data_IF_024640164472
#
_entry.id   IF_024640164472
#
_cell.length_a   1.000
_cell.length_b   1.000
_cell.length_c   1.000
_cell.angle_alpha   90.00
_cell.angle_beta   90.00
_cell.angle_gamma   90.00
#
_symmetry.space_group_name_H-M   'P 1'
#
loop_
_entity.id
_entity.type
_entity.pdbx_description
1 polymer ?
#
# COMPACT_ATOMS: atom_id res chain seq x y z
N UNK A 1 -27.52 -25.95 51.44
CA UNK A 1 -26.98 -27.64 51.69
C UNK A 1 -26.12 -27.65 51.01
N UNK A 2 -24.79 -27.55 51.20
CA UNK A 2 -23.80 -28.17 52.26
C UNK A 2 -23.32 -29.49 51.62
N UNK A 3 -22.59 -29.79 51.28
CA UNK A 3 -21.75 -31.00 51.14
C UNK A 3 -20.49 -30.80 51.01
N UNK A 4 -19.65 -30.50 51.27
CA UNK A 4 -17.93 -30.46 51.17
C UNK A 4 -17.32 -32.31 51.10
N UNK A 5 -16.19 -32.14 50.08
CA UNK A 5 -15.77 -33.66 50.44
C UNK A 5 -14.14 -32.80 50.31
N UNK A 6 -13.33 -33.17 51.42
CA UNK A 6 -11.63 -32.66 51.32
C UNK A 6 -11.26 -34.61 51.43
N UNK A 7 -10.30 -34.88 50.44
CA UNK A 7 -9.09 -35.74 50.89
C UNK A 7 -8.06 -35.17 50.09
N UNK A 8 -7.10 -34.77 51.06
CA UNK A 8 -6.28 -35.19 52.09
C UNK A 8 -5.04 -35.37 51.29
N UNK A 9 -3.96 -35.49 51.04
CA UNK A 9 -3.05 -35.89 50.02
C UNK A 9 -1.75 -35.20 50.06
N UNK A 10 -0.87 -34.47 51.36
CA UNK A 10 0.19 -33.53 51.46
C UNK A 10 1.05 -35.08 51.89
N UNK A 11 1.91 -35.44 50.95
CA UNK A 11 2.95 -35.90 51.28
C UNK A 11 4.16 -35.03 52.23
N UNK A 12 4.90 -35.52 53.12
CA UNK A 12 5.70 -35.35 54.09
C UNK A 12 6.82 -35.28 53.64
N UNK A 13 7.63 -33.53 53.57
CA UNK A 13 8.73 -33.66 53.42
C UNK A 13 9.97 -34.43 53.82
N UNK A 14 10.93 -35.26 53.13
CA UNK A 14 11.92 -35.80 53.75
C UNK A 14 12.77 -35.76 52.73
N UNK A 15 13.64 -34.46 52.19
CA UNK A 15 15.29 -34.78 51.90
C UNK A 15 16.02 -33.02 52.07
N UNK A 16 16.79 -33.38 53.22
CA UNK A 16 17.72 -32.64 54.16
C UNK A 16 18.35 -33.30 55.09
N UNK A 17 19.44 -33.83 54.16
CA UNK A 17 20.77 -34.78 54.81
C UNK A 17 21.43 -34.94 53.66
N UNK A 18 21.90 -34.55 52.56
CA UNK A 18 23.11 -35.03 52.09
C UNK A 18 24.13 -33.50 51.74
N UNK A 19 24.45 -33.45 53.26
CA UNK A 19 25.80 -32.61 52.93
C UNK A 19 26.88 -33.15 52.47
N UNK A 20 27.76 -32.54 51.53
CA UNK A 20 29.34 -31.70 51.84
C UNK A 20 29.74 -33.37 50.81
N UNK A 21 29.50 -33.16 49.57
CA UNK A 21 30.14 -33.93 48.75
C UNK A 21 30.85 -33.25 46.87
N UNK A 22 31.03 -32.46 46.75
CA UNK A 22 31.19 -31.71 45.46
C UNK A 22 32.08 -30.39 45.63
N UNK A 23 33.16 -30.76 46.29
CA UNK A 23 34.90 -29.97 45.99
C UNK A 23 35.78 -30.35 44.84
N UNK A 24 36.04 -30.24 44.11
CA UNK A 24 37.38 -30.45 43.72
C UNK A 24 37.31 -31.01 42.63
N UNK A 25 36.83 -30.74 41.10
CA UNK A 25 37.43 -30.93 40.25
C UNK A 25 38.16 -29.64 39.60
N UNK A 26 39.41 -29.89 39.18
CA UNK A 26 40.39 -28.86 38.68
C UNK A 26 40.25 -29.13 36.84
N UNK A 27 39.50 -27.77 36.21
CA UNK A 27 39.52 -27.47 35.20
C UNK A 27 41.30 -27.45 34.81
N UNK A 28 40.95 -28.56 33.33
CA UNK A 28 42.63 -28.49 32.90
C UNK A 28 42.65 -26.98 32.35
N UNK A 29 43.72 -26.58 32.61
CA UNK A 29 44.79 -24.82 32.13
C UNK A 29 44.88 -25.41 30.65
N UNK A 30 44.58 -25.23 29.74
CA UNK A 30 45.21 -24.95 28.37
C UNK A 30 46.53 -24.03 28.34
N UNK A 31 47.83 -25.05 28.69
CA UNK A 31 48.90 -24.22 28.73
C UNK A 31 49.15 -24.14 27.10
N UNK A 32 49.62 -22.74 26.75
CA UNK A 32 50.17 -22.29 25.53
C UNK A 32 51.50 -23.19 24.73
N UNK A 33 51.69 -23.92 23.94
CA UNK A 33 52.66 -24.19 23.48
C UNK A 33 53.59 -23.28 22.76
N UNK A 34 54.68 -23.27 23.62
CA UNK A 34 55.84 -22.48 22.93
C UNK A 34 56.22 -23.16 21.71
N UNK A 35 56.16 -22.84 20.63
CA UNK A 35 56.71 -23.50 19.29
C UNK A 35 57.70 -22.51 18.37
N UNK A 36 58.78 -22.62 19.26
CA UNK A 36 59.66 -21.75 18.34
C UNK A 36 60.30 -22.29 17.33
N UNK A 37 60.26 -22.04 15.68
CA UNK A 37 61.57 -21.95 15.01
C UNK A 37 60.70 -22.29 13.30
N UNK A 38 60.76 -21.00 12.57
CA UNK A 38 61.54 -20.77 11.52
C UNK A 38 61.38 -19.59 10.93
N UNK A 39 62.12 -18.67 10.48
CA UNK A 39 61.81 -17.67 9.89
C UNK A 39 61.04 -17.62 8.14
N UNK A 40 59.91 -17.41 8.45
CA UNK A 40 59.49 -17.32 6.67
C UNK A 40 59.51 -16.24 6.02
N UNK A 41 60.24 -16.29 4.80
CA UNK A 41 60.63 -14.39 4.30
C UNK A 41 59.32 -13.84 4.37
N UNK A 42 59.72 -12.69 4.61
CA UNK A 42 59.10 -11.26 4.36
C UNK A 42 58.66 -11.46 2.52
N UNK A 43 57.03 -11.33 2.36
CA UNK A 43 56.47 -11.27 0.91
C UNK A 43 56.92 -9.69 1.19
N UNK A 44 57.73 -9.01 -0.14
CA UNK A 44 57.81 -7.96 -0.33
C UNK A 44 56.49 -7.12 -0.67
N UNK A 45 56.48 -6.29 0.07
CA UNK A 45 54.99 -5.72 -0.01
C UNK A 45 55.39 -4.28 -1.55
N UNK A 46 54.82 -5.23 -2.25
CA UNK A 46 54.65 -4.28 -3.28
C UNK A 46 53.61 -3.26 -3.65
N UNK A 47 53.88 -2.26 -3.25
CA UNK A 47 53.25 -0.99 -3.15
C UNK A 47 52.01 -1.53 -3.51
N UNK A 48 50.94 -0.72 -3.02
CA UNK A 48 49.33 -0.56 -3.77
C UNK A 48 49.92 1.02 -3.78
N UNK A 49 49.61 0.92 -4.88
CA UNK A 49 49.55 2.42 -5.44
C UNK A 49 48.09 2.72 -5.00
N UNK A 50 48.30 3.57 -4.66
CA UNK A 50 47.17 4.55 -3.52
C UNK A 50 46.60 5.18 -5.02
N UNK A 51 45.14 4.47 -5.44
CA UNK A 51 44.15 5.53 -5.99
C UNK A 51 43.57 6.10 -5.67
N UNK A 52 44.18 7.43 -5.57
CA UNK A 52 43.28 8.54 -4.84
C UNK A 52 41.94 8.78 -5.33
N UNK A 53 40.71 8.60 -4.85
CA UNK A 53 39.33 9.25 -5.76
C UNK A 53 39.84 10.19 -6.53
N UNK A 54 39.29 10.33 -7.78
CA UNK A 54 39.41 11.98 -8.10
C UNK A 54 37.74 12.46 -7.82
N UNK A 55 37.98 13.41 -7.24
CA UNK A 55 36.64 14.03 -6.95
C UNK A 55 36.78 14.60 -7.79
N UNK A 56 35.23 14.60 -8.03
CA UNK A 56 34.35 15.11 -9.31
C UNK A 56 33.96 16.38 -8.43
N UNK A 57 34.54 17.71 -8.43
CA UNK A 57 34.44 18.89 -8.10
C UNK A 57 33.23 19.44 -9.09
N UNK A 58 31.56 19.25 -8.78
CA UNK A 58 30.43 19.76 -9.17
C UNK A 58 30.57 21.16 -9.27
N UNK A 59 30.25 21.91 -10.04
CA UNK A 59 30.14 23.42 -10.21
C UNK A 59 28.44 23.90 -9.29
N UNK A 60 29.18 24.79 -8.50
CA UNK A 60 28.06 25.01 -7.66
C UNK A 60 26.64 25.31 -8.14
N UNK A 61 25.68 25.06 -7.53
CA UNK A 61 24.67 25.40 -8.56
C UNK A 61 24.48 26.75 -8.72
N UNK A 62 24.10 27.59 -9.59
CA UNK A 62 23.78 28.90 -10.05
C UNK A 62 22.71 29.30 -8.88
N UNK A 63 23.51 30.48 -8.58
CA UNK A 63 21.98 30.99 -7.58
C UNK A 63 20.82 31.00 -8.11
N UNK A 64 19.42 30.74 -7.99
CA UNK A 64 18.24 31.57 -8.28
C UNK A 64 18.53 32.91 -8.06
N UNK A 65 18.40 33.65 -9.24
CA UNK A 65 18.54 35.53 -8.90
C UNK A 65 16.74 35.56 -8.71
N UNK A 66 16.44 35.86 -7.60
CA UNK A 66 15.64 36.42 -7.04
C UNK A 66 15.29 38.00 -7.08
N UNK A 67 14.39 37.66 -8.79
CA UNK A 67 13.87 39.11 -8.88
C UNK A 67 12.65 39.40 -8.10
N UNK A 68 12.24 40.16 -7.16
CA UNK A 68 11.59 40.26 -6.21
C UNK A 68 10.32 41.05 -7.51
N UNK A 69 8.93 40.39 -7.37
CA UNK A 69 8.28 40.78 -8.00
C UNK A 69 7.43 42.01 -7.80
N UNK A 70 7.71 43.68 -8.14
CA UNK A 70 7.19 44.84 -8.05
C UNK A 70 5.72 44.57 -7.90
N UNK A 71 5.11 44.23 -7.13
CA UNK A 71 3.44 44.38 -6.79
C UNK A 71 2.90 45.91 -7.20
N UNK A 72 2.11 45.55 -8.30
CA UNK A 72 1.70 46.71 -8.77
C UNK A 72 0.34 47.07 -8.15
N UNK A 73 -0.54 48.22 -6.91
CA UNK A 73 -1.43 48.59 -6.27
C UNK A 73 -2.37 47.90 -6.87
N UNK A 74 -3.50 47.05 -6.10
CA UNK A 74 -4.58 46.77 -5.84
C UNK A 74 -5.65 47.85 -5.79
N UNK A 75 -6.30 48.57 -7.09
CA UNK A 75 -7.08 49.29 -6.98
C UNK A 75 -8.96 48.39 -6.08
N UNK A 76 -9.50 48.55 -5.08
CA UNK A 76 -10.27 48.25 -4.88
C UNK A 76 -11.32 47.81 -5.34
N UNK A 77 -12.05 46.65 -5.75
CA UNK A 77 -13.02 46.19 -6.82
C UNK A 77 -14.66 46.93 -6.17
N UNK A 78 -15.19 47.56 -6.73
CA UNK A 78 -16.66 47.93 -6.44
C UNK A 78 -17.37 46.54 -5.44
N UNK A 79 -17.77 46.73 -4.63
CA UNK A 79 -18.81 45.55 -3.57
C UNK A 79 -19.93 45.01 -4.52
N UNK A 80 -20.25 43.85 -4.60
CA UNK A 80 -21.20 43.01 -5.15
C UNK A 80 -22.65 43.46 -4.65
N UNK A 81 -23.60 43.32 -5.07
CA UNK A 81 -24.68 43.73 -4.60
C UNK A 81 -25.26 42.46 -3.89
N UNK A 82 -25.93 42.81 -2.83
CA UNK A 82 -26.40 41.34 -1.75
C UNK A 82 -27.07 40.68 -2.33
N UNK A 83 -27.03 39.39 -2.08
CA UNK A 83 -27.59 38.50 -2.08
C UNK A 83 -29.12 38.04 -2.24
N UNK A 84 -29.78 38.11 -2.76
CA UNK A 84 -31.27 38.19 -1.91
C UNK A 84 -32.23 36.52 -1.21
N UNK A 85 -32.42 36.43 0.02
CA UNK A 85 -32.07 34.88 0.46
C UNK A 85 -33.10 34.18 -0.85
N UNK A 86 -33.13 33.03 -1.17
CA UNK A 86 -33.78 32.16 -2.35
C UNK A 86 -35.02 31.72 -1.33
N UNK A 87 -36.47 31.49 -1.47
CA UNK A 87 -37.34 31.31 -1.01
C UNK A 87 -37.25 30.06 -1.21
N UNK A 88 -37.67 29.23 -0.18
CA UNK A 88 -37.46 27.76 0.20
C UNK A 88 -38.99 27.06 -0.95
N UNK A 89 -38.28 26.46 -1.87
CA UNK A 89 -39.39 25.71 -2.51
C UNK A 89 -39.95 24.36 -1.64
N UNK A 90 -41.51 24.30 -1.16
CA UNK A 90 -42.23 23.23 -0.92
C UNK A 90 -41.78 22.10 -1.52
N UNK A 91 -41.87 20.86 -0.69
CA UNK A 91 -41.73 19.45 -1.18
C UNK A 91 -43.43 19.51 -2.43
N UNK A 92 -42.69 19.17 -3.66
CA UNK A 92 -43.99 18.27 -4.34
C UNK A 92 -44.45 17.06 -3.78
N UNK A 93 -45.37 16.98 -3.16
CA UNK A 93 -45.83 15.46 -2.78
C UNK A 93 -45.82 14.45 -4.60
N UNK A 94 -45.18 13.98 -4.89
CA UNK A 94 -45.30 13.36 -5.71
C UNK A 94 -46.64 12.26 -5.35
N UNK A 95 -47.69 12.64 -5.95
CA UNK A 95 -48.86 11.47 -5.43
C UNK A 95 -48.64 10.49 -6.83
N UNK A 96 -48.56 9.11 -5.85
CA UNK A 96 -48.34 8.14 -6.67
C UNK A 96 -49.98 7.55 -7.35
N UNK A 97 -49.59 7.15 -8.78
CA UNK A 97 -50.91 6.83 -9.70
C UNK A 97 -51.11 5.11 -9.09
N UNK A 98 -52.36 4.70 -8.69
CA UNK A 98 -52.96 3.24 -8.57
C UNK A 98 -52.54 2.53 -9.78
N UNK A 99 -52.22 0.92 -9.36
CA UNK A 99 -52.18 0.10 -10.46
C UNK A 99 -52.94 -0.30 -11.35
N UNK A 100 -52.40 -0.24 -12.30
CA UNK A 100 -53.38 -0.54 -13.75
C UNK A 100 -53.56 -2.21 -13.42
N UNK A 101 -54.75 -2.68 -14.09
CA UNK A 101 -55.50 -4.06 -13.79
C UNK A 101 -54.38 -4.56 -15.13
N UNK A 102 -53.44 -5.84 -14.54
CA UNK A 102 -53.08 -7.00 -15.58
C UNK A 102 -54.15 -7.47 -15.98
N UNK A 103 -54.37 -7.89 -17.70
CA UNK A 103 -55.07 -9.06 -17.84
C UNK A 103 -54.31 -10.58 -18.29
N UNK A 104 -54.38 -11.15 -17.74
CA UNK A 104 -53.71 -12.55 -17.83
C UNK A 104 -54.23 -12.69 -19.36
N UNK A 105 -52.03 -12.84 -19.99
CA UNK A 105 -52.52 -13.45 -21.50
C UNK A 105 -52.50 -14.87 -21.20
N UNK A 106 -53.52 -15.94 -21.80
CA UNK A 106 -53.37 -17.51 -22.16
C UNK A 106 -51.76 -17.90 -22.94
N UNK A 107 -51.59 -18.82 -22.31
CA UNK A 107 -50.37 -19.24 -22.92
C UNK A 107 -50.97 -20.43 -24.30
N UNK A 108 -50.32 -19.91 -25.03
CA UNK A 108 -50.68 -20.59 -26.90
C UNK A 108 -48.94 -21.62 -26.66
N UNK A 109 -49.34 -22.77 -26.60
CA UNK A 109 -48.41 -23.59 -27.06
C UNK A 109 -48.30 -23.65 -28.74
N UNK A 110 -46.90 -23.25 -28.84
CA UNK A 110 -46.63 -23.62 -30.24
C UNK A 110 -45.56 -24.93 -30.71
N UNK A 111 -45.86 -25.76 -31.37
CA UNK A 111 -44.71 -26.99 -31.43
C UNK A 111 -44.41 -26.59 -32.85
N UNK A 112 -42.87 -26.77 -32.88
CA UNK A 112 -42.34 -27.12 -34.31
C UNK A 112 -42.53 -26.10 -35.42
N UNK A 113 -41.18 -25.75 -35.86
CA UNK A 113 -40.85 -25.69 -37.71
C UNK A 113 -39.78 -25.94 -37.49
N UNK A 114 -39.00 -26.65 -37.99
CA UNK A 114 -37.03 -26.92 -38.40
C UNK A 114 -36.94 -26.16 -39.25
N UNK A 115 -35.70 -25.26 -38.79
CA UNK A 115 -34.75 -24.89 -40.13
C UNK A 115 -33.38 -24.94 -39.34
N UNK A 116 -32.66 -25.66 -39.61
CA UNK A 116 -31.03 -25.69 -39.64
C UNK A 116 -30.56 -25.41 -41.04
N UNK A 117 -30.08 -23.53 -40.22
CA UNK A 117 -28.67 -23.79 -41.24
C UNK A 117 -27.40 -23.58 -39.86
N UNK A 118 -26.50 -24.47 -39.82
CA UNK A 118 -24.99 -24.41 -40.17
C UNK A 118 -24.37 -23.79 -38.80
N UNK A 119 -23.72 -24.73 -38.27
CA UNK A 119 -22.28 -24.19 -36.98
C UNK A 119 -21.88 -23.11 -37.36
N UNK A 120 -22.14 -21.96 -36.78
CA UNK A 120 -20.98 -20.73 -36.52
C UNK A 120 -20.08 -21.39 -35.76
N UNK A 121 -18.66 -21.44 -36.36
CA UNK A 121 -17.49 -21.41 -35.35
C UNK A 121 -17.42 -20.46 -34.49
N UNK A 122 -17.56 -20.63 -33.28
CA UNK A 122 -17.15 -19.54 -32.54
C UNK A 122 -16.00 -19.10 -32.77
N UNK A 123 -15.49 -18.22 -33.60
CA UNK A 123 -14.12 -17.27 -33.45
C UNK A 123 -14.46 -16.45 -32.67
N UNK A 124 -13.71 -16.79 -31.32
CA UNK A 124 -12.98 -15.97 -30.87
C UNK A 124 -12.88 -16.53 -29.66
N UNK A 125 -12.00 -17.00 -29.33
CA UNK A 125 -11.15 -17.54 -27.94
C UNK A 125 -11.03 -16.18 -26.87
N UNK A 126 -11.85 -15.91 -26.47
CA UNK A 126 -11.50 -14.64 -25.34
C UNK A 126 -10.71 -15.15 -24.36
N UNK A 127 -9.40 -14.59 -24.93
CA UNK A 127 -7.89 -14.85 -24.28
C UNK A 127 -8.12 -14.78 -22.80
N UNK A 128 -8.06 -15.75 -21.76
CA UNK A 128 -8.19 -15.92 -20.23
C UNK A 128 -7.62 -14.87 -19.88
N UNK A 129 -8.40 -13.80 -18.87
CA UNK A 129 -7.20 -13.25 -18.16
C UNK A 129 -6.46 -13.75 -17.48
N UNK A 130 -5.19 -13.11 -17.72
CA UNK A 130 -3.69 -13.47 -17.32
C UNK A 130 -3.70 -12.86 -16.40
N UNK A 131 -3.92 -13.55 -15.19
CA UNK A 131 -3.36 -13.67 -13.41
C UNK A 131 -2.19 -13.42 -13.09
N UNK A 132 -1.17 -12.29 -13.77
CA UNK A 132 -0.09 -12.10 -12.71
C UNK A 132 0.27 -12.50 -11.31
N UNK A 133 0.85 -13.53 -11.04
CA UNK A 133 1.70 -13.42 -9.34
C UNK A 133 3.05 -13.48 -9.27
N UNK A 134 3.19 -12.18 -9.31
CA UNK A 134 4.95 -11.68 -9.09
C UNK A 134 5.41 -12.39 -7.87
N UNK A 135 6.38 -13.04 -8.27
CA UNK A 135 7.00 -14.10 -7.37
C UNK A 135 7.49 -13.05 -6.40
N UNK A 136 7.20 -13.56 -4.58
CA UNK A 136 7.60 -12.92 -3.63
C UNK A 136 8.79 -12.53 -3.83
N UNK A 137 9.69 -13.25 -4.37
CA UNK A 137 11.67 -12.93 -4.41
C UNK A 137 11.83 -12.49 -5.55
N UNK A 138 11.24 -12.12 -6.75
CA UNK A 138 11.59 -11.89 -7.94
C UNK A 138 10.88 -10.11 -8.49
N UNK A 139 10.70 -9.55 -7.17
CA UNK A 139 9.83 -7.95 -7.45
C UNK A 139 11.15 -7.07 -8.31
N UNK A 140 12.53 -7.66 -8.75
CA UNK A 140 13.72 -7.10 -9.41
C UNK A 140 13.65 -5.77 -10.10
N UNK A 141 12.72 -6.04 -11.04
CA UNK A 141 11.54 -5.03 -12.34
C UNK A 141 10.71 -4.11 -11.38
N UNK A 142 10.38 -4.85 -10.64
CA UNK A 142 8.98 -3.84 -10.02
C UNK A 142 9.97 -3.02 -9.60
N UNK A 143 11.41 -3.03 -8.71
CA UNK A 143 12.36 -2.41 -7.66
C UNK A 143 12.69 -1.45 -8.45
N UNK A 144 13.22 -1.44 -9.61
CA UNK A 144 13.59 -0.47 -10.68
C UNK A 144 12.27 0.57 -11.34
N UNK A 145 11.50 0.08 -11.39
CA UNK A 145 9.86 0.90 -12.06
C UNK A 145 9.63 2.10 -10.78
N UNK A 146 10.25 1.13 -9.74
CA UNK A 146 9.76 1.54 -8.26
C UNK A 146 10.75 3.09 -8.32
N UNK A 147 11.88 3.16 -8.39
CA UNK A 147 12.85 3.76 -8.16
C UNK A 147 12.64 4.88 -9.34
N UNK A 148 12.45 4.66 -10.20
CA UNK A 148 12.20 5.37 -11.82
C UNK A 148 10.57 6.33 -11.08
N UNK A 149 9.52 5.93 -10.97
CA UNK A 149 8.54 6.74 -10.49
C UNK A 149 9.41 7.83 -9.45
N UNK A 150 9.63 6.96 -8.14
CA UNK A 150 10.15 8.26 -7.51
C UNK A 150 10.62 8.99 -7.68
N UNK A 151 11.58 9.27 -9.06
CA UNK A 151 12.15 10.40 -9.61
C UNK A 151 11.68 10.97 -10.30
N UNK A 152 10.20 10.59 -10.28
CA UNK A 152 8.92 11.83 -11.62
C UNK A 152 9.41 11.11 -13.07
N UNK A 153 9.90 9.65 -12.91
CA UNK A 153 9.90 8.89 -14.53
C UNK A 153 9.14 8.07 -14.41
N UNK A 154 8.02 7.93 -15.47
CA UNK A 154 6.76 6.88 -15.44
C UNK A 154 5.56 7.57 -15.88
N UNK A 155 4.68 6.56 -15.86
CA UNK A 155 3.52 6.57 -16.27
C UNK A 155 2.97 6.99 -15.08
N UNK A 156 1.83 8.07 -15.36
CA UNK A 156 0.83 8.53 -14.16
C UNK A 156 0.04 7.23 -13.55
N UNK A 157 0.10 6.84 -12.65
CA UNK A 157 -0.87 5.51 -11.79
C UNK A 157 -1.96 5.77 -11.24
N UNK A 158 -2.64 5.25 -11.59
CA UNK A 158 -4.59 5.81 -10.82
C UNK A 158 -4.95 4.28 -10.45
N UNK A 159 -5.15 4.16 -9.00
CA UNK A 159 -5.39 2.85 -8.57
C UNK A 159 -7.17 3.29 -7.77
N UNK A 160 -8.13 2.81 -8.45
CA UNK A 160 -9.61 2.85 -8.05
C UNK A 160 -10.06 2.11 -6.97
N UNK A 161 -10.61 2.63 -6.08
CA UNK A 161 -11.02 1.11 -5.24
C UNK A 161 -12.28 0.79 -5.25
N UNK A 162 -12.75 -0.47 -4.83
CA UNK A 162 -14.68 -1.04 -5.25
C UNK A 162 -15.50 0.11 -5.03
N UNK A 163 -16.47 0.36 -6.07
CA UNK A 163 -17.39 1.07 -5.76
C UNK A 163 -18.59 0.93 -4.15
N UNK A 164 -18.55 -0.72 -4.01
CA UNK A 164 -18.99 -0.89 -3.36
C UNK A 164 -18.29 -0.50 -1.71
N UNK A 165 -19.48 -0.24 -0.89
CA UNK A 165 -19.18 0.43 0.95
C UNK A 165 -18.55 -0.67 1.57
N UNK A 166 -18.60 -2.01 1.44
CA UNK A 166 -18.51 -2.53 2.21
C UNK A 166 -17.52 -3.35 2.03
N UNK A 167 -16.83 -3.97 0.74
CA UNK A 167 -15.66 -4.56 -0.15
C UNK A 167 -14.60 -3.06 -0.06
N UNK A 168 -14.80 -1.73 0.12
CA UNK A 168 -13.56 -0.72 0.45
C UNK A 168 -13.32 -0.99 1.90
N UNK A 169 -14.76 -0.97 2.90
CA UNK A 169 -13.81 -1.20 4.36
C UNK A 169 -13.26 -2.13 4.10
N UNK A 170 -13.55 -3.66 3.79
CA UNK A 170 -12.90 -4.90 4.03
C UNK A 170 -11.33 -4.30 3.41
N UNK A 171 -11.16 -3.80 2.32
CA UNK A 171 -10.40 -3.95 1.17
C UNK A 171 -8.73 -2.13 2.41
N UNK A 172 -9.62 -1.57 2.75
CA UNK A 172 -9.16 -0.80 3.79
C UNK A 172 -8.24 -1.44 4.75
N UNK A 173 -8.92 -2.07 5.29
CA UNK A 173 -8.73 -3.02 7.12
C UNK A 173 -7.50 -4.18 6.51
N UNK A 174 -7.70 -4.93 5.51
CA UNK A 174 -7.10 -5.50 4.74
C UNK A 174 -5.66 -5.08 4.29
N UNK A 175 -5.62 -4.10 3.56
CA UNK A 175 -4.70 -2.95 3.57
C UNK A 175 -3.71 -2.71 4.64
N UNK A 176 -4.22 -2.08 5.86
CA UNK A 176 -3.70 -1.24 6.96
C UNK A 176 -2.82 -2.35 7.98
N UNK A 177 -4.00 -4.13 8.12
CA UNK A 177 -3.68 -4.60 9.27
C UNK A 177 -2.22 -5.61 8.20
N UNK A 178 -2.57 -6.18 6.91
CA UNK A 178 -1.86 -7.39 6.45
C UNK A 178 -0.75 -6.56 5.38
N UNK A 179 -1.04 -5.73 4.61
CA UNK A 179 0.11 -4.94 3.70
C UNK A 179 0.62 -4.18 4.50
N UNK A 180 0.94 -3.58 5.65
CA UNK A 180 1.38 -3.06 6.28
C UNK A 180 1.08 -1.08 5.85
N UNK A 181 -0.03 -1.04 4.90
CA UNK A 181 0.21 0.43 4.60
C UNK A 181 -0.15 1.13 5.79
N UNK A 182 0.06 2.73 5.63
CA UNK A 182 0.01 4.23 6.56
C UNK A 182 -1.12 4.76 6.12
N UNK A 183 -1.61 5.09 6.98
CA UNK A 183 -2.45 6.21 6.71
C UNK A 183 -1.59 7.60 7.25
N UNK A 184 -1.65 8.93 6.70
CA UNK A 184 -0.97 10.07 7.33
C UNK A 184 -2.01 11.23 6.43
N UNK A 185 -1.26 12.73 7.07
CA UNK A 185 -1.96 13.43 6.78
C UNK A 185 -1.11 14.52 6.06
N UNK A 186 -1.13 15.38 5.43
CA UNK A 186 -0.39 16.42 4.74
C UNK A 186 -0.32 17.47 5.52
N UNK A 187 0.51 18.45 5.75
CA UNK A 187 0.00 19.51 6.12
C UNK A 187 0.19 20.74 4.71
N UNK A 188 0.25 22.33 5.19
CA UNK A 188 0.56 23.53 4.07
C UNK A 188 2.28 23.26 3.63
N UNK A 189 3.39 22.41 4.46
CA UNK A 189 4.34 23.03 4.15
C UNK A 189 4.94 21.35 3.45
N UNK A 190 4.26 20.44 3.67
CA UNK A 190 4.54 19.37 3.01
C UNK A 190 5.06 18.18 3.78
N UNK A 191 4.87 18.08 5.01
CA UNK A 191 4.79 16.85 6.18
C UNK A 191 3.81 16.18 6.22
N UNK A 192 4.59 14.93 6.78
CA UNK A 192 3.50 13.82 6.50
C UNK A 192 3.57 13.53 8.21
N UNK A 193 2.25 13.30 8.62
CA UNK A 193 1.77 12.93 10.25
C UNK A 193 0.49 11.84 10.33
N UNK A 194 1.37 10.74 11.16
CA UNK A 194 1.05 9.74 11.37
C UNK A 194 0.44 9.50 12.68
N UNK A 195 -0.31 8.18 12.75
CA UNK A 195 -0.87 7.82 14.41
C UNK A 195 0.06 7.36 15.55
N UNK A 196 1.11 6.50 14.84
CA UNK A 196 2.57 6.36 15.84
C UNK A 196 3.45 7.07 15.88
N UNK A 197 3.55 8.08 15.85
CA UNK A 197 4.85 9.38 15.18
C UNK A 197 4.18 10.29 17.41
N UNK A 198 5.10 10.48 18.11
CA UNK A 198 4.74 12.14 18.91
C UNK A 198 3.88 12.94 18.59
N UNK A 199 3.46 13.85 18.98
CA UNK A 199 2.66 14.49 19.24
C UNK A 199 3.16 16.03 18.68
N UNK A 200 2.94 16.70 17.87
CA UNK A 200 3.48 17.61 16.79
C UNK A 200 4.39 17.44 15.78
N UNK A 201 4.95 16.00 16.43
CA UNK A 201 6.26 15.74 15.06
C UNK A 201 5.69 14.83 13.93
N UNK A 202 6.45 15.33 12.95
CA UNK A 202 6.10 15.23 11.20
C UNK A 202 6.66 13.77 11.53
N UNK A 203 6.47 12.75 10.48
CA UNK A 203 7.33 11.80 10.04
C UNK A 203 7.72 11.37 8.73
N UNK A 204 8.91 11.10 9.11
CA UNK A 204 9.63 10.91 7.46
C UNK A 204 9.88 9.51 7.37
N UNK A 205 9.30 8.74 6.13
CA UNK A 205 9.00 7.96 6.17
C UNK A 205 10.53 6.81 5.76
N UNK A 206 10.90 5.89 6.32
CA UNK A 206 12.09 5.08 5.62
C UNK A 206 12.08 4.99 4.02
N UNK A 207 12.62 5.64 3.27
CA UNK A 207 12.33 5.34 2.01
C UNK A 207 12.70 3.32 1.59
N UNK A 208 13.67 3.32 2.16
CA UNK A 208 13.65 1.35 2.47
C UNK A 208 12.41 0.70 2.68
N UNK A 209 11.90 1.17 3.41
CA UNK A 209 10.95 0.14 3.77
C UNK A 209 9.34 0.96 3.25
N UNK A 210 9.39 2.09 2.99
CA UNK A 210 7.70 2.73 2.46
C UNK A 210 8.65 3.39 1.08
N UNK A 211 7.45 3.02 0.42
CA UNK A 211 7.30 3.52 -1.26
C UNK A 211 7.21 5.00 -1.08
N UNK A 212 8.15 5.72 -1.65
CA UNK A 212 7.77 6.83 -2.01
C UNK A 212 6.58 7.52 -2.68
N UNK A 213 5.75 6.64 -3.47
CA UNK A 213 4.64 6.91 -4.34
C UNK A 213 3.40 6.90 -3.14
N UNK A 214 3.30 7.61 -2.59
CA UNK A 214 2.01 8.48 -1.59
C UNK A 214 0.90 8.51 -2.83
N UNK A 215 -0.18 8.30 -2.18
CA UNK A 215 -1.38 8.39 -2.86
C UNK A 215 -2.59 9.34 -2.20
N UNK A 216 -2.77 10.25 -2.77
CA UNK A 216 -4.38 10.82 -2.43
C UNK A 216 -5.57 10.22 -2.42
N UNK A 217 -6.51 9.56 -1.65
CA UNK A 217 -7.42 9.52 -2.05
C UNK A 217 -8.64 10.20 -2.28
N UNK A 218 -9.18 9.88 -3.51
CA UNK A 218 -10.51 10.82 -4.14
C UNK A 218 -12.12 10.09 -3.74
N UNK A 219 -12.90 10.79 -3.32
CA UNK A 219 -14.32 10.47 -3.23
C UNK A 219 -14.29 10.26 -1.87
N UNK A 220 -15.29 9.19 -1.13
CA UNK A 220 -15.76 9.10 -0.26
C UNK A 220 -14.48 8.04 0.58
N UNK A 221 -13.79 8.35 1.85
CA UNK A 221 -13.20 7.62 2.68
C UNK A 221 -14.24 6.64 3.54
N UNK A 222 -13.73 5.63 3.69
CA UNK A 222 -14.22 4.53 5.09
C UNK A 222 -13.99 5.06 6.47
N UNK A 223 -15.07 4.81 7.08
CA UNK A 223 -15.87 5.08 8.39
C UNK A 223 -14.06 4.84 9.37
N UNK A 224 -13.53 3.52 8.96
CA UNK A 224 -12.64 3.46 9.10
C UNK A 224 -10.85 4.37 9.60
N UNK A 225 -10.73 5.03 7.92
CA UNK A 225 -10.04 5.76 7.51
C UNK A 225 -10.12 7.09 7.81
N UNK A 226 -11.93 7.73 7.72
CA UNK A 226 -11.75 8.50 8.30
C UNK A 226 -11.44 9.13 10.14
N UNK A 227 -11.68 7.81 10.59
CA UNK A 227 -11.26 7.98 11.87
C UNK A 227 -10.18 7.58 12.74
N UNK A 228 -8.93 6.98 11.83
CA UNK A 228 -7.41 6.90 12.25
C UNK A 228 -7.01 8.44 11.48
N UNK A 229 -7.38 9.04 10.45
CA UNK A 229 -6.86 10.41 10.45
C UNK A 229 -7.61 11.51 11.03
N UNK A 230 -9.03 11.47 11.60
CA UNK A 230 -9.08 12.37 12.53
C UNK A 230 -8.54 12.31 14.05
N UNK A 231 -7.95 11.00 14.41
CA UNK A 231 -7.02 10.88 15.09
C UNK A 231 -5.48 11.49 15.10
N UNK A 232 -5.28 11.44 14.25
CA UNK A 232 -3.99 12.03 13.72
C UNK A 232 -4.37 13.57 13.96
N UNK A 233 -4.84 13.59 12.90
CA UNK A 233 -5.48 15.40 12.82
C UNK A 233 -5.18 15.70 14.38
N UNK A 234 -6.45 15.41 15.03
CA UNK A 234 -6.24 15.69 16.76
C UNK A 234 -5.01 15.44 17.78
N UNK A 235 -4.36 14.44 17.54
CA UNK A 235 -2.77 13.96 17.74
C UNK A 235 -2.14 14.94 17.86
N UNK A 236 -1.76 15.86 16.30
CA UNK A 236 -0.80 16.44 15.80
C UNK A 236 -1.21 17.74 15.58
N UNK A 237 -2.20 18.50 16.11
CA UNK A 237 -2.84 19.87 16.05
C UNK A 237 -3.08 20.32 14.95
N UNK A 238 -3.18 19.36 14.01
CA UNK A 238 -3.37 19.60 12.44
C UNK A 238 -4.76 19.88 11.92
N UNK A 239 -5.40 20.45 10.90
CA UNK A 239 -6.61 20.17 10.59
C UNK A 239 -6.71 18.83 9.92
N UNK A 240 -8.31 18.21 10.29
CA UNK A 240 -9.41 17.70 9.58
C UNK A 240 -9.10 17.32 7.74
N UNK A 241 -9.62 18.55 7.23
CA UNK A 241 -9.35 18.50 6.29
C UNK A 241 -7.86 18.65 5.52
N UNK A 242 -6.87 18.57 5.69
CA UNK A 242 -5.38 18.64 5.56
C UNK A 242 -5.68 17.10 4.44
N UNK A 243 -5.15 17.41 3.58
CA UNK A 243 -4.84 16.14 2.32
C UNK A 243 -4.46 14.66 3.20
N UNK A 244 -5.40 13.99 2.91
CA UNK A 244 -5.14 12.32 3.54
C UNK A 244 -4.26 12.28 2.35
N UNK A 245 -3.03 10.70 3.16
CA UNK A 245 -2.17 10.42 2.12
C UNK A 245 -2.30 8.84 2.60
N UNK A 246 -2.48 7.81 1.61
CA UNK A 246 -1.91 6.23 1.84
C UNK A 246 -0.67 6.20 1.24
N UNK A 247 0.33 5.28 2.23
CA UNK A 247 1.83 4.99 2.08
C UNK A 247 1.64 3.46 2.13
N UNK A 248 2.26 2.99 1.25
CA UNK A 248 2.14 1.74 1.07
C UNK A 248 4.32 1.32 1.15
N UNK A 249 4.22 0.05 1.77
CA UNK A 249 5.97 -0.67 2.29
C UNK A 249 6.17 -0.74 0.91
N UNK A 250 7.26 -0.32 -0.10
CA UNK A 250 8.15 -0.94 -0.83
C UNK A 250 7.71 -1.96 -1.56
N UNK A 251 7.55 -3.25 -0.72
CA UNK A 251 7.67 -4.29 -1.38
C UNK A 251 6.05 -4.59 -2.39
N UNK A 252 4.85 -4.11 -1.41
CA UNK A 252 3.67 -3.95 -2.42
C UNK A 252 3.63 -3.36 -3.39
N UNK A 253 4.46 -2.22 -3.69
CA UNK A 253 4.20 -0.93 -4.46
C UNK A 253 5.37 -1.68 -5.68
N UNK A 254 6.82 -2.37 -5.26
CA UNK A 254 7.20 -3.06 -6.37
C UNK A 254 6.67 -4.27 -7.10
N UNK A 255 5.51 -5.05 -5.97
CA UNK A 255 4.78 -6.33 -6.80
C UNK A 255 3.78 -5.67 -7.56
N UNK A 256 3.52 -5.10 -7.17
CA UNK A 256 2.14 -3.83 -8.50
C UNK A 256 2.37 -3.59 -9.57
N UNK A 257 3.94 -3.39 -9.50
CA UNK A 257 4.94 -2.23 -10.62
C UNK A 257 5.54 -3.28 -11.61
N UNK A 258 5.95 -4.56 -10.90
CA UNK A 258 6.45 -5.90 -11.72
C UNK A 258 5.15 -6.59 -12.54
N UNK A 259 3.82 -6.50 -11.16
CA UNK A 259 2.79 -6.69 -12.17
C UNK A 259 2.59 -6.52 -13.61
N UNK A 260 2.45 -4.95 -13.42
CA UNK A 260 1.95 -4.57 -14.28
C UNK A 260 2.87 -4.15 -15.96
N UNK A 261 4.54 -4.58 -15.52
CA UNK A 261 5.66 -4.30 -16.14
C UNK A 261 5.36 -5.93 -16.78
N UNK A 262 4.98 -6.96 -16.15
CA UNK A 262 4.13 -8.38 -17.12
C UNK A 262 3.41 -8.17 -18.20
N UNK A 263 2.41 -7.61 -17.29
CA UNK A 263 0.96 -7.29 -18.63
C UNK A 263 1.29 -7.00 -19.46
N UNK A 264 2.09 -5.38 -19.49
CA UNK A 264 2.09 -4.84 -20.47
C UNK A 264 3.65 -5.01 -21.44
N UNK A 265 4.47 -5.00 -21.02
CA UNK A 265 5.99 -5.87 -21.70
C UNK A 265 6.69 -4.29 -21.74
N UNK A 266 7.08 -4.03 -22.94
CA UNK A 266 7.98 -2.76 -23.43
C UNK A 266 6.95 -2.04 -23.13
N UNK A 267 5.77 -2.30 -23.23
CA UNK A 267 4.79 -0.47 -23.16
C UNK A 267 4.60 0.05 -22.29
N UNK A 268 4.76 -0.72 -21.19
CA UNK A 268 4.78 0.43 -19.30
C UNK A 268 5.53 1.71 -19.43
N UNK A 269 6.63 1.39 -20.16
CA UNK A 269 7.48 2.84 -20.38
C UNK A 269 7.17 4.00 -21.59
N UNK A 270 6.44 3.38 -22.38
CA UNK A 270 5.80 4.18 -23.37
C UNK A 270 4.13 4.84 -22.88
N UNK A 271 3.95 4.16 -21.75
CA UNK A 271 2.29 4.80 -21.41
C UNK A 271 2.42 5.87 -20.68
N UNK A 272 1.44 6.96 -21.11
CA UNK A 272 1.40 8.03 -20.74
C UNK A 272 0.40 8.07 -19.44
N UNK A 273 -0.19 7.25 -18.89
CA UNK A 273 -1.37 7.27 -18.21
C UNK A 273 -1.87 5.67 -17.99
N UNK A 274 -1.79 5.04 -16.74
CA UNK A 274 -2.47 3.92 -16.48
C UNK A 274 -3.44 3.71 -15.38
N UNK A 275 -4.74 3.27 -15.24
CA UNK A 275 -5.69 3.16 -14.57
C UNK A 275 -5.62 1.76 -14.19
N UNK A 276 -6.39 1.58 -12.83
CA UNK A 276 -6.74 -0.07 -13.09
C UNK A 276 -7.60 -0.03 -11.53
N UNK A 277 -7.94 -0.64 -10.82
CA UNK A 277 -8.91 -0.92 -9.67
C UNK A 277 -8.27 -1.74 -8.88
N UNK A 278 -8.41 -1.51 -7.70
CA UNK A 278 -8.22 -2.67 -6.46
C UNK A 278 -9.62 -3.72 -6.44
N UNK A 279 -9.82 -4.79 -6.31
CA UNK A 279 -10.41 -5.91 -5.68
C UNK A 279 -10.24 -6.71 -4.72
N UNK A 280 -11.23 -7.12 -3.65
CA UNK A 280 -10.80 -8.07 -2.47
C UNK A 280 -11.19 -9.64 -3.16
N UNK A 281 -11.36 -10.50 -3.54
CA UNK A 281 -11.61 -11.52 -3.29
C UNK A 281 -11.39 -12.86 -2.65
N UNK A 282 -11.72 -13.60 -2.03
CA UNK A 282 -11.21 -14.74 -0.94
C UNK A 282 -10.24 -14.13 -0.12
N UNK A 283 -10.22 -13.03 0.46
CA UNK A 283 -8.85 -12.06 1.38
C UNK A 283 -7.86 -11.92 0.14
N UNK A 284 -7.90 -12.25 -0.81
CA UNK A 284 -6.39 -11.75 -1.54
C UNK A 284 -7.35 -10.35 -2.23
N UNK A 285 -6.18 -9.41 -2.43
CA UNK A 285 -6.13 -8.14 -3.05
C UNK A 285 -5.40 -8.64 -4.68
N UNK A 286 -6.08 -8.05 -5.53
CA UNK A 286 -6.33 -7.79 -7.17
C UNK A 286 -6.33 -6.76 -7.59
N UNK A 287 -5.66 -6.57 -8.30
CA UNK A 287 -5.77 -5.36 -9.35
C UNK A 287 -6.39 -5.91 -10.64
N UNK A 288 -7.63 -5.32 -11.58
CA UNK A 288 -8.11 -5.62 -12.25
C UNK A 288 -8.71 -3.96 -13.07
N UNK A 289 -9.23 -4.12 -14.25
CA UNK A 289 -10.00 -3.68 -14.95
C UNK A 289 -8.70 -2.48 -15.72
N UNK A 290 -7.62 -3.02 -15.81
CA UNK A 290 -6.75 -2.31 -16.30
C UNK A 290 -6.48 -1.44 -17.44
N UNK A 291 -6.46 -0.46 -17.39
CA UNK A 291 -6.53 0.43 -19.08
C UNK A 291 -5.11 1.35 -18.69
N UNK A 292 -4.59 1.58 -20.13
CA UNK A 292 -3.50 2.24 -20.76
C UNK A 292 -3.97 3.37 -21.91
N UNK A 293 -3.62 4.14 -21.46
CA UNK A 293 -4.35 5.66 -22.08
C UNK A 293 -5.42 5.35 -22.49
N UNK A 294 -6.29 5.32 -21.95
CA UNK A 294 -7.51 5.06 -22.14
C UNK A 294 -7.88 3.49 -22.65
N UNK A 295 -7.48 2.56 -23.28
CA UNK A 295 -7.15 1.53 -23.64
C UNK A 295 -7.43 0.04 -22.63
N UNK A 296 -8.28 -0.77 -22.91
CA UNK A 296 -8.36 -2.00 -21.84
C UNK A 296 -7.36 -3.00 -22.24
N UNK A 297 -6.76 -2.98 -21.08
CA UNK A 297 -5.51 -4.44 -21.21
C UNK A 297 -6.42 -5.41 -20.67
N UNK A 298 -6.56 -6.65 -21.37
CA UNK A 298 -6.22 -7.78 -20.44
C UNK A 298 -5.68 -8.02 -19.44
N UNK A 299 -5.69 -8.66 -18.14
CA UNK A 299 -5.01 -9.13 -17.37
C UNK A 299 -5.67 -8.49 -15.88
N UNK A 300 -4.74 -9.35 -14.32
CA UNK A 300 -4.59 -9.03 -13.24
C UNK A 300 -3.70 -9.08 -12.66
N UNK A 301 -3.60 -8.61 -11.43
CA UNK A 301 -2.13 -9.00 -10.80
C UNK A 301 -2.61 -9.12 -9.11
N UNK A 302 -2.19 -10.37 -9.09
CA UNK A 302 -2.36 -11.22 -7.57
C UNK A 302 -0.99 -9.95 -6.90
N UNK A 303 -1.47 -8.87 -5.77
CA UNK A 303 -0.91 -8.74 -4.31
C UNK A 303 -0.07 -9.65 -3.51
N UNK A 304 -1.65 -10.49 -3.36
CA UNK A 304 -1.49 -11.50 -2.46
C UNK A 304 -2.65 -11.64 -1.34
N UNK A 305 -2.39 -12.77 -0.70
CA UNK A 305 -3.54 -13.30 0.50
C UNK A 305 -3.38 -13.50 1.40
N UNK A 306 -1.89 -13.12 2.18
CA UNK A 306 -1.85 -13.36 3.27
C UNK A 306 -1.53 -12.22 4.32
N UNK A 307 -1.51 -11.70 5.20
CA UNK A 307 -1.17 -10.84 6.38
C UNK A 307 0.40 -11.21 6.32
N UNK A 308 1.19 -10.67 6.22
CA UNK A 308 2.76 -10.65 7.02
C UNK A 308 2.30 -11.14 8.47
N UNK A 309 2.56 -12.10 9.37
CA UNK A 309 3.13 -12.11 10.61
C UNK A 309 4.46 -11.03 10.89
N UNK A 310 3.73 -10.04 11.36
CA UNK A 310 5.18 -9.10 12.04
C UNK A 310 5.65 -9.50 13.25
#
# INVERSE_FOLDING_TARGET
MARRYIIAGASVGLSALLAAMLLGAPQPALQPQNQATKPMAVPKQTAVEKTEPKTVSLPAPPRPRVTAPTVPAVSPVPSAPPIQPMTALKPTVIEKPAPAIVQPLKPVAAKSAEQIPQPIEPVAAVAKPVLVTPAKTDTAHGRVLLRLLEHGRGPAIELAWPGDAAERARLYRRFRECFGMRVALRDRTGDLFVAGNPAGQAWHPNNDLYSGFARQPTGRLVPAERDDLNTIARRHGISSYSPAMRIFPRAVDAQLLDGLQQILADGYKKAGAIRARYYLAKGAIQVRDIQVDGHNVAGSILLGNRCRRS
#
